data_IF_486052467250
#
_entry.id   IF_486052467250
#
_cell.length_a   1.000
_cell.length_b   1.000
_cell.length_c   1.000
_cell.angle_alpha   90.00
_cell.angle_beta   90.00
_cell.angle_gamma   90.00
#
_symmetry.space_group_name_H-M   'P 1'
#
loop_
_entity.id
_entity.type
_entity.pdbx_description
1 polymer ?
2 polymer ?
3 polymer ?
#
loop_
_entity_poly.entity_id
_entity_poly.type
_entity_poly.pdbx_seq_one_letter_code
_entity_poly.pdbx_strand_id
2 'polydeoxyribonucleotide' '(DT)(DA)(DC)(DC)(DC)(DG)(DT)(DA)(DC)(DG)(DT)(DA)(DG)(DA)(DA)(DC)(DT)(DC)(DG)(DC)(DC)(DA)(DG)(DT)(DA)' ?
3 'polydeoxyribonucleotide' '(DT)(DA)(DC)(DT)(DG)(DG)(DC)(DG)(DA)(DG)(DT)(DT)(DC)(DT)(DA)(DC)(DG)(DT)(DA)(DC)(DG)(DG)(DG)(DT)(DA)' ?
#
# COMPACT_ATOMS: atom_id res chain seq x y z
N UNK A 57 21.71 -16.24 31.23
CA UNK A 57 20.53 -16.23 30.37
C UNK A 57 20.64 -17.28 29.26
N UNK A 58 19.52 -17.63 28.64
CA UNK A 58 19.47 -18.50 27.48
C UNK A 58 19.54 -17.68 26.20
N UNK A 59 19.19 -18.26 25.04
CA UNK A 59 19.22 -17.46 23.82
C UNK A 59 18.14 -16.39 23.91
N UNK A 60 18.52 -15.23 24.43
CA UNK A 60 17.56 -14.13 24.52
C UNK A 60 17.28 -13.51 23.17
N UNK A 61 18.16 -13.76 22.19
CA UNK A 61 18.02 -13.13 20.87
C UNK A 61 16.67 -13.45 20.23
N UNK A 62 16.27 -14.72 20.28
CA UNK A 62 14.98 -15.10 19.71
C UNK A 62 13.80 -14.40 20.37
N UNK A 63 13.78 -14.38 21.70
CA UNK A 63 12.69 -13.72 22.42
C UNK A 63 12.71 -12.21 22.19
N UNK A 64 13.90 -11.61 22.07
CA UNK A 64 13.99 -10.19 21.77
C UNK A 64 13.43 -9.87 20.38
N UNK A 65 13.74 -10.69 19.38
CA UNK A 65 13.17 -10.42 18.07
C UNK A 65 11.65 -10.54 18.09
N UNK A 66 11.13 -11.53 18.83
CA UNK A 66 9.67 -11.68 18.96
C UNK A 66 9.05 -10.45 19.62
N UNK A 67 9.67 -9.99 20.71
CA UNK A 67 9.15 -8.82 21.42
C UNK A 67 9.25 -7.58 20.54
N UNK A 68 10.40 -7.40 19.88
CA UNK A 68 10.59 -6.22 19.03
C UNK A 68 9.56 -6.20 17.91
N UNK A 69 9.28 -7.34 17.27
CA UNK A 69 8.24 -7.37 16.25
C UNK A 69 6.89 -6.92 16.84
N UNK A 70 6.56 -7.43 18.03
CA UNK A 70 5.34 -7.01 18.72
C UNK A 70 5.31 -5.48 18.96
N UNK A 71 6.41 -4.94 19.48
CA UNK A 71 6.53 -3.52 19.87
C UNK A 71 6.51 -2.56 18.67
N UNK A 72 7.23 -2.91 17.58
CA UNK A 72 7.27 -2.05 16.39
C UNK A 72 5.90 -1.88 15.78
N UNK A 73 5.09 -2.93 15.78
CA UNK A 73 3.77 -2.78 15.20
C UNK A 73 2.91 -1.81 16.01
N UNK A 74 2.96 -1.90 17.34
CA UNK A 74 2.18 -0.99 18.17
C UNK A 74 2.66 0.46 18.05
N UNK A 75 3.98 0.69 18.11
CA UNK A 75 4.50 2.06 18.18
C UNK A 75 4.94 2.69 16.86
N UNK A 76 5.34 1.92 15.87
CA UNK A 76 5.99 2.44 14.68
C UNK A 76 7.49 2.51 14.87
N UNK A 77 8.23 2.50 13.76
CA UNK A 77 9.68 2.47 13.86
C UNK A 77 10.24 3.62 14.69
N UNK A 78 9.87 4.84 14.33
CA UNK A 78 10.44 6.02 14.99
C UNK A 78 10.07 6.13 16.47
N UNK A 79 8.80 5.84 16.80
CA UNK A 79 8.36 5.94 18.18
C UNK A 79 8.88 4.80 19.04
N UNK A 80 9.16 3.63 18.45
CA UNK A 80 9.67 2.55 19.26
C UNK A 80 11.00 3.03 19.82
N UNK A 81 11.30 2.61 21.03
CA UNK A 81 12.54 3.00 21.65
C UNK A 81 13.24 1.84 22.31
N UNK A 82 14.55 1.97 22.42
CA UNK A 82 15.30 0.94 23.12
C UNK A 82 14.88 0.89 24.57
N UNK A 83 14.47 2.04 25.13
CA UNK A 83 13.98 2.06 26.49
C UNK A 83 12.74 1.19 26.60
N UNK A 84 11.80 1.35 25.65
CA UNK A 84 10.58 0.54 25.60
C UNK A 84 10.87 -0.93 25.36
N UNK A 85 11.81 -1.22 24.45
CA UNK A 85 12.14 -2.62 24.15
C UNK A 85 12.72 -3.31 25.39
N UNK A 86 13.70 -2.65 26.04
CA UNK A 86 14.27 -3.19 27.27
C UNK A 86 13.19 -3.37 28.32
N UNK A 87 12.32 -2.35 28.48
CA UNK A 87 11.22 -2.42 29.44
C UNK A 87 10.36 -3.66 29.21
N UNK A 88 9.89 -3.85 27.97
CA UNK A 88 8.96 -4.97 27.71
C UNK A 88 9.66 -6.33 27.72
N UNK A 89 10.95 -6.37 27.40
CA UNK A 89 11.67 -7.64 27.45
C UNK A 89 12.10 -7.96 28.87
N UNK A 90 12.08 -6.94 29.74
CA UNK A 90 12.48 -6.99 31.12
C UNK A 90 13.97 -7.11 31.28
N UNK A 91 14.72 -6.75 30.24
CA UNK A 91 16.17 -6.79 30.23
C UNK A 91 16.70 -5.37 30.16
N UNK A 92 17.92 -5.19 30.63
CA UNK A 92 18.51 -3.85 30.53
C UNK A 92 18.90 -3.48 29.09
N UNK A 93 18.97 -2.18 28.78
CA UNK A 93 19.39 -1.78 27.45
C UNK A 93 20.80 -2.20 27.10
N UNK A 94 21.81 -2.15 28.02
CA UNK A 94 23.13 -2.67 27.61
C UNK A 94 23.16 -4.13 27.18
N UNK A 95 22.39 -5.01 27.80
CA UNK A 95 22.33 -6.42 27.36
C UNK A 95 21.75 -6.52 25.96
N UNK A 96 20.70 -5.74 25.69
CA UNK A 96 20.11 -5.70 24.36
C UNK A 96 21.18 -5.29 23.36
N UNK A 97 21.99 -4.30 23.73
CA UNK A 97 23.08 -3.86 22.87
C UNK A 97 24.18 -4.92 22.78
N UNK A 98 24.28 -5.76 23.81
CA UNK A 98 25.20 -6.89 23.77
C UNK A 98 24.82 -7.87 22.69
N UNK A 99 23.52 -7.96 22.40
CA UNK A 99 23.01 -8.86 21.36
C UNK A 99 22.98 -8.22 19.97
N UNK A 100 22.59 -6.94 19.89
CA UNK A 100 22.42 -6.20 18.64
C UNK A 100 23.16 -4.86 18.79
N UNK A 101 24.23 -4.69 18.02
CA UNK A 101 25.04 -3.50 18.18
C UNK A 101 24.34 -2.24 17.66
N UNK A 102 23.28 -2.37 16.85
CA UNK A 102 22.54 -1.19 16.42
C UNK A 102 21.07 -1.50 16.25
N UNK A 103 20.25 -0.45 16.30
CA UNK A 103 18.82 -0.57 16.08
C UNK A 103 18.51 -1.06 14.67
N UNK A 104 19.28 -0.59 13.68
CA UNK A 104 19.09 -0.99 12.29
C UNK A 104 19.33 -2.49 12.07
N UNK A 105 20.36 -3.06 12.69
CA UNK A 105 20.60 -4.49 12.51
C UNK A 105 19.39 -5.28 13.01
N UNK A 106 18.84 -4.89 14.15
CA UNK A 106 17.67 -5.58 14.69
C UNK A 106 16.50 -5.45 13.75
N UNK A 107 16.32 -4.26 13.21
CA UNK A 107 15.22 -4.03 12.28
C UNK A 107 15.38 -4.92 11.03
N UNK A 108 16.58 -4.97 10.46
CA UNK A 108 16.79 -5.82 9.28
C UNK A 108 16.57 -7.30 9.59
N UNK A 109 16.92 -7.75 10.80
CA UNK A 109 16.68 -9.15 11.14
C UNK A 109 15.18 -9.45 11.25
N UNK A 110 14.41 -8.51 11.83
CA UNK A 110 12.96 -8.71 11.92
C UNK A 110 12.35 -8.73 10.51
N UNK A 111 12.70 -7.75 9.69
CA UNK A 111 12.18 -7.67 8.32
C UNK A 111 12.49 -8.97 7.56
N UNK A 112 13.74 -9.45 7.65
CA UNK A 112 14.12 -10.66 6.95
C UNK A 112 13.29 -11.86 7.42
N UNK A 113 13.07 -11.97 8.73
CA UNK A 113 12.25 -13.05 9.25
C UNK A 113 10.85 -13.04 8.64
N UNK A 114 10.24 -11.86 8.59
CA UNK A 114 8.88 -11.77 8.05
C UNK A 114 8.85 -12.04 6.55
N UNK A 115 9.80 -11.49 5.80
CA UNK A 115 9.82 -11.76 4.36
C UNK A 115 9.95 -13.25 4.09
N UNK A 116 10.89 -13.92 4.77
CA UNK A 116 11.05 -15.36 4.52
C UNK A 116 9.79 -16.14 4.88
N UNK A 117 9.10 -15.72 5.94
CA UNK A 117 7.84 -16.38 6.33
C UNK A 117 6.86 -16.31 5.16
N UNK A 118 6.72 -15.14 4.58
CA UNK A 118 5.78 -15.00 3.48
C UNK A 118 6.27 -15.75 2.23
N UNK A 119 7.51 -15.49 1.81
CA UNK A 119 8.06 -16.01 0.54
C UNK A 119 8.16 -17.52 0.48
N UNK A 120 8.60 -18.19 1.55
CA UNK A 120 8.63 -19.64 1.43
C UNK A 120 7.22 -20.17 1.25
N UNK A 121 6.25 -19.56 1.94
CA UNK A 121 4.87 -19.98 1.80
C UNK A 121 4.33 -19.76 0.40
N UNK A 122 4.68 -18.61 -0.19
CA UNK A 122 4.23 -18.30 -1.55
C UNK A 122 4.83 -19.26 -2.57
N UNK A 123 6.14 -19.48 -2.50
CA UNK A 123 6.78 -20.39 -3.45
C UNK A 123 6.17 -21.80 -3.34
N UNK A 124 6.05 -22.30 -2.10
CA UNK A 124 5.48 -23.62 -1.89
C UNK A 124 4.07 -23.70 -2.43
N UNK A 125 3.29 -22.63 -2.25
CA UNK A 125 1.94 -22.60 -2.81
C UNK A 125 1.95 -22.65 -4.34
N UNK A 126 2.84 -21.86 -4.96
CA UNK A 126 2.93 -21.75 -6.42
C UNK A 126 3.46 -23.00 -7.11
N UNK A 127 4.11 -23.90 -6.36
CA UNK A 127 4.65 -25.13 -6.95
C UNK A 127 3.70 -26.33 -6.89
N UNK A 128 2.54 -26.18 -6.22
CA UNK A 128 1.57 -27.27 -6.03
C UNK A 128 0.86 -27.76 -7.30
N UNK A 129 0.55 -26.89 -8.27
CA UNK A 129 -0.26 -27.26 -9.43
C UNK A 129 -0.08 -26.31 -10.61
N UNK A 130 -0.30 -26.84 -11.81
CA UNK A 130 -0.25 -26.07 -13.05
C UNK A 130 -1.63 -25.64 -13.59
N UNK A 131 -2.69 -25.88 -12.83
CA UNK A 131 -4.08 -25.45 -13.07
C UNK A 131 -4.33 -24.00 -12.66
N UNK A 132 -4.53 -23.04 -13.59
CA UNK A 132 -4.52 -21.62 -13.17
C UNK A 132 -5.50 -21.34 -12.05
N UNK A 133 -6.68 -21.97 -12.06
CA UNK A 133 -7.61 -21.76 -10.95
C UNK A 133 -7.01 -22.23 -9.65
N UNK A 134 -6.27 -23.33 -9.74
CA UNK A 134 -5.63 -23.92 -8.58
C UNK A 134 -4.46 -23.06 -8.10
N UNK A 135 -3.59 -22.61 -9.00
CA UNK A 135 -2.48 -21.82 -8.47
C UNK A 135 -2.97 -20.46 -7.98
N UNK A 136 -4.07 -19.96 -8.56
CA UNK A 136 -4.68 -18.74 -8.06
C UNK A 136 -5.16 -18.90 -6.63
N UNK A 137 -5.85 -20.01 -6.38
CA UNK A 137 -6.35 -20.25 -5.03
C UNK A 137 -5.22 -20.48 -4.04
N UNK A 138 -4.22 -21.29 -4.41
CA UNK A 138 -3.12 -21.57 -3.49
C UNK A 138 -2.39 -20.29 -3.09
N UNK A 139 -2.21 -19.37 -4.04
CA UNK A 139 -1.48 -18.14 -3.74
C UNK A 139 -2.30 -17.23 -2.85
N UNK A 140 -3.59 -17.07 -3.15
CA UNK A 140 -4.45 -16.25 -2.31
C UNK A 140 -4.54 -16.84 -0.89
N UNK A 141 -4.64 -18.16 -0.78
CA UNK A 141 -4.65 -18.79 0.52
C UNK A 141 -3.38 -18.47 1.29
N UNK A 142 -2.22 -18.59 0.61
CA UNK A 142 -0.95 -18.30 1.25
C UNK A 142 -0.93 -16.89 1.80
N UNK A 143 -1.49 -15.95 1.03
CA UNK A 143 -1.54 -14.55 1.45
C UNK A 143 -2.41 -14.35 2.69
N UNK A 144 -3.62 -14.91 2.68
CA UNK A 144 -4.49 -14.78 3.84
C UNK A 144 -3.90 -15.47 5.08
N UNK A 145 -3.28 -16.64 4.89
CA UNK A 145 -2.66 -17.34 6.02
C UNK A 145 -1.57 -16.47 6.64
N UNK A 146 -0.76 -15.83 5.79
CA UNK A 146 0.29 -14.94 6.28
C UNK A 146 -0.31 -13.80 7.08
N UNK A 147 -1.31 -13.10 6.51
CA UNK A 147 -1.82 -11.90 7.18
C UNK A 147 -2.52 -12.25 8.48
N UNK A 148 -3.12 -13.46 8.58
CA UNK A 148 -3.77 -13.81 9.84
C UNK A 148 -2.80 -14.26 10.93
N UNK A 149 -1.80 -15.09 10.59
CA UNK A 149 -0.91 -15.59 11.65
C UNK A 149 0.14 -14.54 12.04
N UNK A 150 0.81 -13.96 11.06
CA UNK A 150 1.87 -13.00 11.34
C UNK A 150 1.38 -11.56 11.16
N UNK A 151 0.58 -11.14 12.14
CA UNK A 151 0.01 -9.80 12.14
C UNK A 151 1.12 -8.74 12.13
N UNK A 152 2.21 -9.00 12.86
CA UNK A 152 3.33 -8.07 12.89
C UNK A 152 3.99 -7.93 11.52
N UNK A 153 4.17 -9.04 10.79
CA UNK A 153 4.75 -8.96 9.45
C UNK A 153 3.88 -8.15 8.51
N UNK A 154 2.57 -8.37 8.60
CA UNK A 154 1.59 -7.65 7.82
C UNK A 154 1.72 -6.13 8.04
N UNK A 155 1.79 -5.72 9.31
CA UNK A 155 1.90 -4.30 9.63
C UNK A 155 3.23 -3.72 9.12
N UNK A 156 4.33 -4.46 9.33
CA UNK A 156 5.69 -4.05 8.94
C UNK A 156 5.85 -3.89 7.43
N UNK A 157 5.09 -4.64 6.64
CA UNK A 157 5.22 -4.60 5.17
C UNK A 157 4.33 -3.49 4.61
N UNK A 158 3.10 -3.37 5.09
CA UNK A 158 2.13 -2.45 4.50
C UNK A 158 2.05 -1.09 5.19
N UNK A 159 2.60 -0.97 6.38
CA UNK A 159 2.64 0.26 7.16
C UNK A 159 4.08 0.58 7.55
N UNK A 160 5.00 0.36 6.59
CA UNK A 160 6.42 0.57 6.83
C UNK A 160 6.69 2.05 6.99
N UNK A 161 7.41 2.38 8.06
CA UNK A 161 7.72 3.75 8.42
C UNK A 161 9.18 4.17 8.29
N UNK A 162 10.08 3.36 7.72
CA UNK A 162 11.46 3.87 7.66
C UNK A 162 12.02 3.68 6.24
N UNK A 163 11.49 4.42 5.27
CA UNK A 163 11.90 4.28 3.86
C UNK A 163 13.24 4.96 3.55
N UNK A 164 13.65 5.88 4.42
CA UNK A 164 14.85 6.72 4.39
C UNK A 164 16.16 5.94 4.47
N UNK A 165 16.10 4.66 4.82
CA UNK A 165 17.25 3.78 5.00
C UNK A 165 17.02 2.72 3.94
N UNK A 166 17.72 2.84 2.82
CA UNK A 166 17.54 1.92 1.70
C UNK A 166 17.65 0.46 2.02
N UNK A 167 18.38 0.02 3.03
CA UNK A 167 18.39 -1.42 3.21
C UNK A 167 16.99 -1.90 3.60
N UNK A 168 16.25 -1.03 4.30
CA UNK A 168 14.87 -1.28 4.70
C UNK A 168 13.95 -1.38 3.49
N UNK A 169 14.01 -0.35 2.63
CA UNK A 169 13.20 -0.34 1.43
C UNK A 169 13.54 -1.51 0.53
N UNK A 170 14.82 -1.92 0.49
CA UNK A 170 15.19 -3.05 -0.35
C UNK A 170 14.58 -4.35 0.18
N UNK A 171 14.58 -4.55 1.49
CA UNK A 171 13.95 -5.78 2.02
C UNK A 171 12.45 -5.79 1.73
N UNK A 172 11.81 -4.62 1.80
CA UNK A 172 10.38 -4.51 1.47
C UNK A 172 10.15 -4.80 0.00
N UNK A 173 10.98 -4.20 -0.86
CA UNK A 173 10.88 -4.41 -2.29
C UNK A 173 11.09 -5.87 -2.65
N UNK A 174 12.12 -6.51 -2.09
CA UNK A 174 12.35 -7.91 -2.42
C UNK A 174 11.17 -8.77 -1.98
N UNK A 175 10.54 -8.43 -0.84
CA UNK A 175 9.36 -9.19 -0.44
C UNK A 175 8.19 -8.96 -1.39
N UNK A 176 7.95 -7.71 -1.78
CA UNK A 176 6.87 -7.43 -2.73
C UNK A 176 7.12 -8.08 -4.09
N UNK A 177 8.37 -8.00 -4.57
CA UNK A 177 8.80 -8.59 -5.84
C UNK A 177 8.72 -10.12 -5.87
N UNK A 178 8.93 -10.81 -4.74
CA UNK A 178 8.77 -12.27 -4.78
C UNK A 178 7.33 -12.65 -5.11
N UNK A 179 6.37 -11.92 -4.55
CA UNK A 179 4.96 -12.16 -4.82
C UNK A 179 4.64 -11.82 -6.27
N UNK A 180 5.14 -10.66 -6.71
CA UNK A 180 4.92 -10.26 -8.08
C UNK A 180 5.50 -11.29 -9.04
N UNK A 181 6.73 -11.76 -8.76
CA UNK A 181 7.37 -12.75 -9.62
C UNK A 181 6.56 -14.02 -9.70
N UNK A 182 6.04 -14.50 -8.57
CA UNK A 182 5.30 -15.76 -8.62
C UNK A 182 4.03 -15.63 -9.46
N UNK A 183 3.26 -14.56 -9.27
CA UNK A 183 2.07 -14.42 -10.10
C UNK A 183 2.39 -14.17 -11.57
N UNK A 184 3.28 -13.20 -11.84
CA UNK A 184 3.75 -12.87 -13.19
C UNK A 184 4.31 -14.03 -13.98
N UNK A 185 5.17 -14.84 -13.36
CA UNK A 185 5.75 -15.97 -14.07
C UNK A 185 4.70 -16.93 -14.59
N UNK A 186 3.67 -17.16 -13.77
CA UNK A 186 2.62 -18.07 -14.19
C UNK A 186 1.81 -17.44 -15.31
N UNK A 187 1.44 -16.19 -15.14
CA UNK A 187 0.69 -15.52 -16.20
C UNK A 187 1.48 -15.43 -17.50
N UNK A 188 2.76 -15.06 -17.43
CA UNK A 188 3.61 -14.92 -18.61
C UNK A 188 3.76 -16.24 -19.38
N UNK A 189 4.02 -17.34 -18.67
CA UNK A 189 4.22 -18.63 -19.32
C UNK A 189 2.93 -19.15 -19.92
N UNK A 190 1.81 -18.89 -19.25
CA UNK A 190 0.50 -19.40 -19.59
C UNK A 190 -0.34 -18.38 -20.34
N UNK A 191 0.27 -17.25 -20.79
CA UNK A 191 -0.47 -16.25 -21.57
C UNK A 191 0.28 -15.70 -22.78
N UNK A 192 1.61 -15.61 -22.80
CA UNK A 192 2.25 -15.16 -24.02
C UNK A 192 2.08 -13.70 -24.40
N UNK A 193 1.59 -12.86 -23.49
CA UNK A 193 1.37 -11.42 -23.71
C UNK A 193 2.66 -10.58 -23.68
N UNK A 194 2.51 -9.26 -23.54
CA UNK A 194 3.67 -8.35 -23.46
C UNK A 194 4.30 -8.47 -22.09
N UNK A 195 5.62 -8.76 -21.98
CA UNK A 195 6.23 -8.95 -20.64
C UNK A 195 5.94 -7.83 -19.66
N UNK A 196 6.05 -6.58 -20.11
CA UNK A 196 5.84 -5.41 -19.28
C UNK A 196 4.42 -5.38 -18.71
N UNK A 197 3.43 -5.66 -19.56
CA UNK A 197 2.03 -5.66 -19.17
C UNK A 197 1.71 -6.77 -18.20
N UNK A 198 2.31 -7.95 -18.40
CA UNK A 198 2.03 -9.03 -17.47
C UNK A 198 2.51 -8.69 -16.06
N UNK A 199 3.66 -8.03 -15.92
CA UNK A 199 4.13 -7.70 -14.57
C UNK A 199 3.20 -6.69 -13.92
N UNK A 200 2.73 -5.72 -14.71
CA UNK A 200 1.82 -4.71 -14.18
C UNK A 200 0.53 -5.37 -13.70
N UNK A 201 0.00 -6.31 -14.48
CA UNK A 201 -1.21 -7.01 -14.09
C UNK A 201 -0.98 -7.86 -12.85
N UNK A 202 0.16 -8.54 -12.76
CA UNK A 202 0.50 -9.33 -11.59
C UNK A 202 0.56 -8.46 -10.34
N UNK A 203 1.15 -7.26 -10.46
CA UNK A 203 1.25 -6.33 -9.35
C UNK A 203 -0.15 -5.93 -8.91
N UNK A 204 -1.00 -5.62 -9.88
CA UNK A 204 -2.36 -5.23 -9.57
C UNK A 204 -3.06 -6.34 -8.80
N UNK A 205 -2.89 -7.57 -9.24
CA UNK A 205 -3.52 -8.73 -8.61
C UNK A 205 -3.04 -8.89 -7.17
N UNK A 206 -1.73 -8.81 -6.95
CA UNK A 206 -1.17 -8.93 -5.61
C UNK A 206 -1.68 -7.79 -4.73
N UNK A 207 -1.67 -6.57 -5.25
CA UNK A 207 -2.15 -5.43 -4.49
C UNK A 207 -3.61 -5.59 -4.11
N UNK A 208 -4.42 -6.04 -5.05
CA UNK A 208 -5.84 -6.27 -4.80
C UNK A 208 -6.04 -7.27 -3.66
N UNK A 209 -5.26 -8.34 -3.67
CA UNK A 209 -5.37 -9.35 -2.62
C UNK A 209 -5.01 -8.76 -1.25
N UNK A 210 -3.86 -8.07 -1.18
CA UNK A 210 -3.45 -7.44 0.07
C UNK A 210 -4.48 -6.43 0.57
N UNK A 211 -5.03 -5.60 -0.31
CA UNK A 211 -6.00 -4.58 0.13
C UNK A 211 -7.30 -5.23 0.64
N UNK A 212 -7.77 -6.30 -0.03
CA UNK A 212 -8.95 -7.00 0.46
C UNK A 212 -8.68 -7.57 1.85
N UNK A 213 -7.48 -8.13 2.01
CA UNK A 213 -7.08 -8.73 3.28
C UNK A 213 -7.02 -7.67 4.37
N UNK A 214 -6.50 -6.49 4.04
CA UNK A 214 -6.41 -5.41 5.01
C UNK A 214 -7.81 -4.94 5.40
N UNK A 215 -8.73 -4.89 4.44
CA UNK A 215 -10.11 -4.55 4.77
C UNK A 215 -10.68 -5.55 5.76
N UNK A 216 -10.54 -6.84 5.43
CA UNK A 216 -11.06 -7.91 6.27
C UNK A 216 -10.52 -7.83 7.70
N UNK A 217 -9.19 -7.69 7.83
CA UNK A 217 -8.56 -7.64 9.14
C UNK A 217 -8.94 -6.38 9.93
N UNK A 218 -8.95 -5.22 9.29
CA UNK A 218 -9.32 -3.97 9.95
C UNK A 218 -10.80 -3.94 10.36
N UNK A 219 -11.65 -4.75 9.73
CA UNK A 219 -13.07 -4.82 10.10
C UNK A 219 -13.37 -5.87 11.19
N UNK A 220 -12.33 -6.34 11.91
CA UNK A 220 -12.47 -7.35 12.98
C UNK A 220 -13.04 -8.66 12.46
N UNK A 221 -12.63 -9.05 11.26
CA UNK A 221 -13.00 -10.30 10.63
C UNK A 221 -14.51 -10.49 10.61
N UNK A 222 -15.25 -9.62 9.90
CA UNK A 222 -16.71 -9.74 9.91
C UNK A 222 -17.22 -10.97 9.18
N UNK A 223 -16.40 -11.58 8.30
CA UNK A 223 -16.76 -12.83 7.62
C UNK A 223 -15.62 -13.82 7.77
N UNK A 224 -15.93 -15.08 7.51
CA UNK A 224 -14.93 -16.14 7.61
C UNK A 224 -13.81 -15.98 6.59
N UNK A 225 -12.65 -16.57 6.91
CA UNK A 225 -11.54 -16.60 5.96
C UNK A 225 -11.94 -17.31 4.68
N UNK A 226 -12.69 -18.40 4.80
CA UNK A 226 -13.13 -19.13 3.63
C UNK A 226 -14.00 -18.22 2.75
N UNK A 227 -14.86 -17.41 3.36
CA UNK A 227 -15.68 -16.48 2.59
C UNK A 227 -14.82 -15.39 1.94
N UNK A 228 -13.85 -14.85 2.67
CA UNK A 228 -12.97 -13.82 2.10
C UNK A 228 -12.19 -14.35 0.90
N UNK A 229 -11.64 -15.55 1.04
CA UNK A 229 -10.90 -16.19 -0.04
C UNK A 229 -11.81 -16.44 -1.24
N UNK A 230 -12.98 -17.03 -1.02
CA UNK A 230 -13.87 -17.31 -2.14
C UNK A 230 -14.28 -16.04 -2.86
N UNK A 231 -14.57 -14.96 -2.11
CA UNK A 231 -14.91 -13.70 -2.76
C UNK A 231 -13.78 -13.17 -3.62
N UNK A 232 -12.55 -13.23 -3.09
CA UNK A 232 -11.40 -12.76 -3.85
C UNK A 232 -11.19 -13.61 -5.10
N UNK A 233 -11.31 -14.94 -4.98
CA UNK A 233 -11.09 -15.83 -6.11
C UNK A 233 -12.13 -15.56 -7.19
N UNK A 234 -13.41 -15.48 -6.80
CA UNK A 234 -14.48 -15.23 -7.77
C UNK A 234 -14.26 -13.89 -8.48
N UNK A 235 -13.80 -12.88 -7.74
CA UNK A 235 -13.53 -11.57 -8.34
C UNK A 235 -12.34 -11.63 -9.30
N UNK A 236 -11.28 -12.35 -8.92
CA UNK A 236 -10.11 -12.50 -9.78
C UNK A 236 -10.51 -13.21 -11.08
N UNK A 237 -11.43 -14.16 -10.99
CA UNK A 237 -11.84 -14.95 -12.15
C UNK A 237 -12.81 -14.20 -13.05
N UNK A 238 -13.91 -13.66 -12.52
CA UNK A 238 -14.90 -13.09 -13.42
C UNK A 238 -14.81 -11.58 -13.53
N UNK A 239 -14.03 -10.97 -12.64
CA UNK A 239 -13.86 -9.54 -12.61
C UNK A 239 -15.15 -8.78 -12.31
N UNK A 240 -15.05 -7.46 -12.53
CA UNK A 240 -16.20 -6.58 -12.34
C UNK A 240 -17.35 -6.98 -13.25
N UNK A 241 -17.03 -7.59 -14.40
CA UNK A 241 -18.03 -7.92 -15.42
C UNK A 241 -19.12 -8.85 -14.91
N UNK A 242 -18.87 -9.64 -13.87
CA UNK A 242 -19.84 -10.58 -13.37
C UNK A 242 -20.40 -10.19 -12.00
N UNK A 243 -20.17 -8.95 -11.56
CA UNK A 243 -20.75 -8.44 -10.32
C UNK A 243 -22.24 -8.17 -10.46
N UNK A 244 -22.69 -7.35 -11.45
CA UNK A 244 -24.14 -7.10 -11.53
C UNK A 244 -25.02 -8.35 -11.73
N UNK B 58 2.99 38.85 -2.81
CA UNK B 58 1.70 38.25 -2.46
C UNK B 58 1.86 37.25 -1.32
N UNK B 59 0.82 36.44 -1.12
CA UNK B 59 0.84 35.38 -0.12
C UNK B 59 1.79 34.25 -0.50
N UNK B 60 2.93 34.21 0.18
CA UNK B 60 3.94 33.17 -0.03
C UNK B 60 3.46 31.79 0.39
N UNK B 61 2.33 31.71 1.10
CA UNK B 61 1.84 30.44 1.64
C UNK B 61 1.75 29.36 0.58
N UNK B 62 1.23 29.69 -0.60
CA UNK B 62 1.12 28.71 -1.67
C UNK B 62 2.47 28.13 -2.08
N UNK B 63 3.46 29.01 -2.30
CA UNK B 63 4.79 28.51 -2.69
C UNK B 63 5.42 27.72 -1.55
N UNK B 64 5.15 28.11 -0.31
CA UNK B 64 5.65 27.31 0.79
C UNK B 64 5.08 25.92 0.77
N UNK B 65 3.77 25.77 0.50
CA UNK B 65 3.19 24.42 0.46
C UNK B 65 3.83 23.59 -0.64
N UNK B 66 4.09 24.21 -1.78
CA UNK B 66 4.76 23.50 -2.88
C UNK B 66 6.16 23.05 -2.45
N UNK B 67 6.90 23.95 -1.79
CA UNK B 67 8.26 23.63 -1.36
C UNK B 67 8.23 22.53 -0.31
N UNK B 68 7.31 22.63 0.66
CA UNK B 68 7.22 21.62 1.71
C UNK B 68 6.91 20.25 1.10
N UNK B 69 6.00 20.19 0.14
CA UNK B 69 5.72 18.93 -0.56
C UNK B 69 6.97 18.38 -1.23
N UNK B 70 7.74 19.26 -1.89
CA UNK B 70 9.00 18.86 -2.52
C UNK B 70 9.96 18.25 -1.51
N UNK B 71 10.11 18.91 -0.36
CA UNK B 71 11.07 18.48 0.64
C UNK B 71 10.62 17.15 1.25
N UNK B 72 9.33 17.03 1.57
CA UNK B 72 8.83 15.78 2.14
C UNK B 72 9.00 14.62 1.17
N UNK B 73 8.74 14.84 -0.12
CA UNK B 73 8.92 13.73 -1.05
C UNK B 73 10.40 13.35 -1.22
N UNK B 74 11.31 14.34 -1.35
CA UNK B 74 12.72 13.99 -1.53
C UNK B 74 13.33 13.32 -0.30
N UNK B 75 13.07 13.86 0.89
CA UNK B 75 13.71 13.41 2.12
C UNK B 75 12.90 12.42 2.96
N UNK B 76 11.57 12.44 2.89
CA UNK B 76 10.69 11.75 3.80
C UNK B 76 10.35 12.61 5.00
N UNK B 77 9.22 12.29 5.64
CA UNK B 77 8.76 13.13 6.74
C UNK B 77 9.78 13.33 7.84
N UNK B 78 10.32 12.24 8.36
CA UNK B 78 11.20 12.32 9.52
C UNK B 78 12.50 13.07 9.24
N UNK B 79 13.09 12.82 8.07
CA UNK B 79 14.34 13.50 7.70
C UNK B 79 14.10 14.94 7.28
N UNK B 80 12.91 15.26 6.79
CA UNK B 80 12.64 16.62 6.39
C UNK B 80 12.74 17.51 7.62
N UNK B 81 13.22 18.72 7.41
CA UNK B 81 13.36 19.67 8.50
C UNK B 81 12.87 21.02 8.06
N UNK B 82 12.46 21.81 9.06
CA UNK B 82 12.02 23.17 8.74
C UNK B 82 13.18 23.98 8.17
N UNK B 83 14.41 23.66 8.60
CA UNK B 83 15.58 24.34 8.06
C UNK B 83 15.71 24.10 6.55
N UNK B 84 15.56 22.84 6.12
CA UNK B 84 15.63 22.52 4.68
C UNK B 84 14.49 23.16 3.88
N UNK B 85 13.26 23.16 4.42
CA UNK B 85 12.14 23.76 3.71
C UNK B 85 12.37 25.26 3.52
N UNK B 86 12.76 25.95 4.61
CA UNK B 86 13.05 27.38 4.52
C UNK B 86 14.15 27.62 3.50
N UNK B 87 15.22 26.83 3.55
CA UNK B 87 16.34 26.95 2.61
C UNK B 87 15.85 26.89 1.16
N UNK B 88 15.08 25.85 0.81
CA UNK B 88 14.69 25.69 -0.60
C UNK B 88 13.65 26.71 -1.02
N UNK B 89 12.85 27.24 -0.08
CA UNK B 89 11.88 28.26 -0.40
C UNK B 89 12.53 29.63 -0.49
N UNK B 90 13.76 29.74 0.01
CA UNK B 90 14.56 30.96 0.08
C UNK B 90 14.08 31.95 1.13
N UNK B 91 13.34 31.46 2.11
CA UNK B 91 12.81 32.22 3.21
C UNK B 91 13.47 31.80 4.52
N UNK B 92 13.44 32.69 5.49
CA UNK B 92 13.96 32.37 6.82
C UNK B 92 13.00 31.43 7.53
N UNK B 93 13.54 30.68 8.48
CA UNK B 93 12.69 29.78 9.25
C UNK B 93 11.62 30.49 10.09
N UNK B 94 11.86 31.65 10.71
CA UNK B 94 10.76 32.31 11.43
C UNK B 94 9.55 32.65 10.56
N UNK B 95 9.72 33.05 9.30
CA UNK B 95 8.55 33.32 8.45
C UNK B 95 7.73 32.06 8.20
N UNK B 96 8.41 30.94 7.97
CA UNK B 96 7.72 29.68 7.79
C UNK B 96 6.88 29.38 9.04
N UNK B 97 7.46 29.62 10.23
CA UNK B 97 6.69 29.40 11.46
C UNK B 97 5.55 30.41 11.63
N UNK B 98 5.69 31.61 11.04
CA UNK B 98 4.61 32.60 11.07
C UNK B 98 3.41 32.10 10.26
N UNK B 99 3.65 31.31 9.22
CA UNK B 99 2.58 30.76 8.39
C UNK B 99 2.01 29.43 8.88
N UNK B 100 2.86 28.52 9.36
CA UNK B 100 2.43 27.19 9.77
C UNK B 100 3.04 26.96 11.14
N UNK B 101 2.19 26.89 12.16
CA UNK B 101 2.70 26.78 13.53
C UNK B 101 3.34 25.44 13.87
N UNK B 102 3.12 24.37 13.11
CA UNK B 102 3.83 23.15 13.46
C UNK B 102 4.17 22.35 12.22
N UNK B 103 5.17 21.49 12.35
CA UNK B 103 5.52 20.63 11.24
C UNK B 103 4.34 19.73 10.92
N UNK B 104 3.65 19.25 11.95
CA UNK B 104 2.47 18.42 11.71
C UNK B 104 1.41 19.21 10.98
N UNK B 105 1.19 20.47 11.39
CA UNK B 105 0.19 21.28 10.72
C UNK B 105 0.56 21.50 9.26
N UNK B 106 1.84 21.78 9.00
CA UNK B 106 2.29 21.99 7.62
C UNK B 106 2.13 20.72 6.80
N UNK B 107 2.48 19.59 7.38
CA UNK B 107 2.35 18.31 6.71
C UNK B 107 0.89 18.02 6.41
N UNK B 108 0.01 18.20 7.41
CA UNK B 108 -1.42 17.96 7.21
C UNK B 108 -2.01 18.91 6.18
N UNK B 109 -1.52 20.14 6.11
CA UNK B 109 -2.01 21.05 5.08
C UNK B 109 -1.60 20.57 3.70
N UNK B 110 -0.36 20.08 3.59
CA UNK B 110 0.12 19.55 2.31
C UNK B 110 -0.71 18.32 1.92
N UNK B 111 -0.84 17.39 2.88
CA UNK B 111 -1.61 16.17 2.66
C UNK B 111 -3.03 16.48 2.25
N UNK B 112 -3.67 17.41 2.96
CA UNK B 112 -5.05 17.73 2.65
C UNK B 112 -5.16 18.28 1.24
N UNK B 113 -4.22 19.14 0.86
CA UNK B 113 -4.25 19.67 -0.50
C UNK B 113 -4.20 18.53 -1.52
N UNK B 114 -3.28 17.58 -1.29
CA UNK B 114 -3.14 16.48 -2.25
C UNK B 114 -4.37 15.57 -2.26
N UNK B 115 -4.89 15.23 -1.10
CA UNK B 115 -6.08 14.39 -1.06
C UNK B 115 -7.23 15.05 -1.80
N UNK B 116 -7.49 16.34 -1.54
CA UNK B 116 -8.59 16.99 -2.23
C UNK B 116 -8.35 16.98 -3.73
N UNK B 117 -7.08 17.13 -4.14
CA UNK B 117 -6.69 17.08 -5.55
C UNK B 117 -7.13 15.76 -6.19
N UNK B 118 -6.82 14.66 -5.53
CA UNK B 118 -7.16 13.33 -6.06
C UNK B 118 -8.67 13.08 -6.03
N UNK B 119 -9.28 13.26 -4.87
CA UNK B 119 -10.68 12.90 -4.66
C UNK B 119 -11.63 13.69 -5.54
N UNK B 120 -11.42 15.01 -5.70
CA UNK B 120 -12.34 15.75 -6.55
C UNK B 120 -12.26 15.26 -7.99
N UNK B 121 -11.06 14.92 -8.46
CA UNK B 121 -10.92 14.41 -9.82
C UNK B 121 -11.64 13.09 -9.99
N UNK B 122 -11.51 12.21 -8.98
CA UNK B 122 -12.16 10.91 -9.04
C UNK B 122 -13.68 11.04 -8.99
N UNK B 123 -14.20 11.83 -8.04
CA UNK B 123 -15.65 12.00 -7.94
C UNK B 123 -16.24 12.61 -9.21
N UNK B 124 -15.60 13.67 -9.74
CA UNK B 124 -16.10 14.28 -10.97
C UNK B 124 -16.09 13.25 -12.10
N UNK B 125 -15.08 12.39 -12.14
CA UNK B 125 -15.04 11.33 -13.14
C UNK B 125 -16.24 10.41 -13.00
N UNK B 126 -16.57 10.06 -11.76
CA UNK B 126 -17.67 9.13 -11.47
C UNK B 126 -19.05 9.73 -11.77
N UNK B 127 -19.15 11.05 -11.90
CA UNK B 127 -20.45 11.68 -12.20
C UNK B 127 -20.72 11.88 -13.69
N UNK B 128 -19.74 11.60 -14.55
CA UNK B 128 -19.83 11.81 -16.00
C UNK B 128 -20.82 10.87 -16.69
N UNK B 129 -20.96 9.63 -16.23
CA UNK B 129 -21.78 8.67 -16.95
C UNK B 129 -22.22 7.54 -16.04
N UNK B 130 -23.36 6.94 -16.39
CA UNK B 130 -23.90 5.78 -15.68
C UNK B 130 -23.60 4.44 -16.36
N UNK B 131 -22.78 4.44 -17.40
CA UNK B 131 -22.28 3.23 -18.04
C UNK B 131 -21.16 2.73 -17.14
N UNK B 132 -21.39 1.67 -16.36
CA UNK B 132 -20.44 1.29 -15.33
C UNK B 132 -19.05 1.02 -15.90
N UNK B 133 -18.97 0.42 -17.08
CA UNK B 133 -17.65 0.20 -17.71
C UNK B 133 -16.95 1.53 -17.97
N UNK B 134 -17.75 2.54 -18.34
CA UNK B 134 -17.23 3.87 -18.62
C UNK B 134 -16.77 4.53 -17.32
N UNK B 135 -17.57 4.42 -16.26
CA UNK B 135 -17.13 5.05 -15.04
C UNK B 135 -15.93 4.35 -14.47
N UNK B 136 -15.78 3.05 -14.75
CA UNK B 136 -14.57 2.34 -14.37
C UNK B 136 -13.35 2.93 -15.05
N UNK B 137 -13.48 3.18 -16.35
CA UNK B 137 -12.39 3.77 -17.09
C UNK B 137 -12.11 5.20 -16.65
N UNK B 138 -13.16 6.01 -16.49
CA UNK B 138 -12.96 7.40 -16.09
C UNK B 138 -12.27 7.51 -14.74
N UNK B 139 -12.64 6.65 -13.80
CA UNK B 139 -12.05 6.75 -12.48
C UNK B 139 -10.61 6.29 -12.49
N UNK B 140 -10.32 5.16 -13.15
CA UNK B 140 -8.93 4.73 -13.21
C UNK B 140 -8.06 5.75 -13.95
N UNK B 141 -8.58 6.33 -15.05
CA UNK B 141 -7.84 7.35 -15.78
C UNK B 141 -7.56 8.53 -14.86
N UNK B 142 -8.57 8.96 -14.09
CA UNK B 142 -8.40 10.08 -13.16
C UNK B 142 -7.28 9.78 -12.17
N UNK B 143 -7.21 8.53 -11.72
CA UNK B 143 -6.18 8.11 -10.77
C UNK B 143 -4.78 8.20 -11.40
N UNK B 144 -4.65 7.65 -12.61
CA UNK B 144 -3.35 7.73 -13.29
C UNK B 144 -2.98 9.19 -13.57
N UNK B 145 -3.97 10.01 -13.94
CA UNK B 145 -3.74 11.43 -14.20
C UNK B 145 -3.18 12.11 -12.95
N UNK B 146 -3.76 11.77 -11.79
CA UNK B 146 -3.32 12.31 -10.52
C UNK B 146 -1.86 11.93 -10.28
N UNK B 147 -1.56 10.66 -10.43
CA UNK B 147 -0.23 10.18 -10.09
C UNK B 147 0.80 10.77 -11.06
N UNK B 148 0.40 11.07 -12.30
CA UNK B 148 1.38 11.67 -13.20
C UNK B 148 1.63 13.15 -12.94
N UNK B 149 0.58 13.96 -12.69
CA UNK B 149 0.89 15.39 -12.56
C UNK B 149 1.45 15.76 -11.19
N UNK B 150 0.77 15.33 -10.15
CA UNK B 150 1.17 15.68 -8.80
C UNK B 150 1.89 14.44 -8.28
N UNK B 151 3.10 14.30 -8.84
CA UNK B 151 3.99 13.18 -8.57
C UNK B 151 4.33 13.07 -7.08
N UNK B 152 4.51 14.21 -6.43
CA UNK B 152 4.82 14.28 -5.01
C UNK B 152 3.69 13.75 -4.13
N UNK B 153 2.43 14.08 -4.49
CA UNK B 153 1.25 13.63 -3.74
C UNK B 153 1.04 12.12 -3.68
N UNK B 154 1.24 11.41 -4.79
CA UNK B 154 1.10 9.97 -4.74
C UNK B 154 2.03 9.41 -3.67
N UNK B 155 3.27 9.85 -3.68
CA UNK B 155 4.27 9.37 -2.73
C UNK B 155 3.89 9.75 -1.29
N UNK B 156 3.46 10.99 -1.07
CA UNK B 156 3.09 11.46 0.28
C UNK B 156 1.90 10.71 0.87
N UNK B 157 0.99 10.22 0.04
CA UNK B 157 -0.19 9.54 0.58
C UNK B 157 0.10 8.06 0.79
N UNK B 158 0.76 7.43 -0.18
CA UNK B 158 0.97 6.00 -0.24
C UNK B 158 2.32 5.56 0.31
N UNK B 159 3.25 6.48 0.50
CA UNK B 159 4.60 6.25 1.05
C UNK B 159 4.80 7.15 2.25
N UNK B 160 3.72 7.19 3.05
CA UNK B 160 3.58 8.00 4.26
C UNK B 160 4.47 7.48 5.37
N UNK B 161 5.24 8.40 5.99
CA UNK B 161 6.16 8.01 7.05
C UNK B 161 5.78 8.51 8.44
N UNK B 162 4.59 9.07 8.64
CA UNK B 162 4.25 9.56 9.97
C UNK B 162 2.96 8.89 10.45
N UNK B 163 3.05 7.58 10.73
CA UNK B 163 1.91 6.76 11.16
C UNK B 163 1.54 7.00 12.64
N UNK B 164 2.48 7.55 13.41
CA UNK B 164 2.44 7.88 14.83
C UNK B 164 1.42 8.97 15.20
N UNK B 165 0.91 9.70 14.22
CA UNK B 165 -0.04 10.80 14.42
C UNK B 165 -1.32 10.42 13.70
N UNK B 166 -2.31 9.93 14.45
CA UNK B 166 -3.57 9.47 13.85
C UNK B 166 -4.30 10.46 12.96
N UNK B 167 -4.18 11.78 13.13
CA UNK B 167 -4.95 12.64 12.24
C UNK B 167 -4.45 12.48 10.79
N UNK B 168 -3.16 12.18 10.65
CA UNK B 168 -2.56 11.92 9.35
C UNK B 168 -3.17 10.66 8.74
N UNK B 169 -3.14 9.58 9.51
CA UNK B 169 -3.70 8.32 9.06
C UNK B 169 -5.19 8.46 8.78
N UNK B 170 -5.89 9.29 9.57
CA UNK B 170 -7.33 9.46 9.34
C UNK B 170 -7.59 10.15 8.01
N UNK B 171 -6.80 11.18 7.68
CA UNK B 171 -6.98 11.85 6.39
C UNK B 171 -6.72 10.89 5.22
N UNK B 172 -5.73 10.00 5.38
CA UNK B 172 -5.42 8.98 4.37
C UNK B 172 -6.57 7.98 4.24
N UNK B 173 -7.08 7.51 5.38
CA UNK B 173 -8.19 6.58 5.40
C UNK B 173 -9.42 7.17 4.73
N UNK B 174 -9.77 8.42 5.07
CA UNK B 174 -10.94 9.06 4.47
C UNK B 174 -10.78 9.22 2.95
N UNK B 175 -9.55 9.48 2.48
CA UNK B 175 -9.39 9.57 1.03
C UNK B 175 -9.60 8.22 0.37
N UNK B 176 -9.05 7.16 0.95
CA UNK B 176 -9.27 5.85 0.35
C UNK B 176 -10.74 5.44 0.42
N UNK B 177 -11.38 5.68 1.59
CA UNK B 177 -12.78 5.38 1.82
C UNK B 177 -13.77 6.16 0.98
N UNK B 178 -13.50 7.42 0.63
CA UNK B 178 -14.45 8.10 -0.23
C UNK B 178 -14.55 7.42 -1.61
N UNK B 179 -13.41 7.00 -2.15
CA UNK B 179 -13.39 6.30 -3.43
C UNK B 179 -14.06 4.95 -3.29
N UNK B 180 -13.70 4.23 -2.23
CA UNK B 180 -14.31 2.94 -1.97
C UNK B 180 -15.82 3.08 -1.80
N UNK B 181 -16.27 4.09 -1.04
CA UNK B 181 -17.70 4.30 -0.81
C UNK B 181 -18.43 4.53 -2.13
N UNK B 182 -17.84 5.34 -3.03
CA UNK B 182 -18.49 5.61 -4.30
C UNK B 182 -18.62 4.36 -5.16
N UNK B 183 -17.55 3.56 -5.20
CA UNK B 183 -17.60 2.32 -5.97
C UNK B 183 -18.61 1.34 -5.35
N UNK B 184 -18.55 1.15 -4.03
CA UNK B 184 -19.52 0.33 -3.30
C UNK B 184 -20.97 0.74 -3.58
N UNK B 185 -21.24 2.05 -3.51
CA UNK B 185 -22.60 2.54 -3.74
C UNK B 185 -23.07 2.18 -5.14
N UNK B 186 -22.16 2.27 -6.12
CA UNK B 186 -22.55 1.95 -7.48
C UNK B 186 -22.82 0.45 -7.62
N UNK B 187 -21.93 -0.38 -7.06
CA UNK B 187 -22.12 -1.83 -7.14
C UNK B 187 -23.43 -2.25 -6.47
N UNK B 188 -23.74 -1.69 -5.30
CA UNK B 188 -24.97 -2.05 -4.59
C UNK B 188 -26.21 -1.69 -5.40
N UNK B 189 -26.26 -0.47 -5.96
CA UNK B 189 -27.44 -0.06 -6.71
C UNK B 189 -27.59 -0.84 -8.02
N UNK B 190 -26.49 -1.16 -8.68
CA UNK B 190 -26.54 -1.79 -10.00
C UNK B 190 -26.27 -3.30 -9.97
N UNK B 191 -26.21 -3.93 -8.80
CA UNK B 191 -25.98 -5.37 -8.75
C UNK B 191 -26.80 -6.16 -7.76
N UNK B 192 -27.37 -5.56 -6.71
CA UNK B 192 -28.16 -6.31 -5.77
C UNK B 192 -27.31 -7.13 -4.83
N UNK B 193 -26.00 -6.85 -4.82
CA UNK B 193 -25.02 -7.48 -3.95
C UNK B 193 -25.16 -6.92 -2.54
N UNK B 194 -25.06 -7.78 -1.53
CA UNK B 194 -25.16 -7.24 -0.18
C UNK B 194 -23.89 -6.49 0.20
N UNK B 195 -23.96 -5.66 1.27
CA UNK B 195 -22.81 -4.80 1.62
C UNK B 195 -21.42 -5.41 1.79
N UNK B 196 -21.26 -6.53 2.49
CA UNK B 196 -19.92 -7.08 2.70
C UNK B 196 -19.20 -7.43 1.41
N UNK B 197 -19.87 -8.16 0.51
CA UNK B 197 -19.25 -8.55 -0.74
C UNK B 197 -18.99 -7.37 -1.66
N UNK B 198 -19.95 -6.45 -1.74
CA UNK B 198 -19.76 -5.28 -2.60
C UNK B 198 -18.62 -4.40 -2.09
N UNK B 199 -18.53 -4.21 -0.77
CA UNK B 199 -17.47 -3.37 -0.24
C UNK B 199 -16.11 -4.02 -0.42
N UNK B 200 -16.04 -5.34 -0.24
CA UNK B 200 -14.77 -6.04 -0.41
C UNK B 200 -14.30 -5.91 -1.85
N UNK B 201 -15.22 -6.05 -2.81
CA UNK B 201 -14.83 -5.89 -4.22
C UNK B 201 -14.40 -4.45 -4.52
N UNK B 202 -15.11 -3.46 -3.97
CA UNK B 202 -14.72 -2.07 -4.16
C UNK B 202 -13.31 -1.81 -3.63
N UNK B 203 -13.01 -2.38 -2.45
CA UNK B 203 -11.68 -2.22 -1.87
C UNK B 203 -10.64 -2.87 -2.77
N UNK B 204 -10.95 -4.06 -3.27
CA UNK B 204 -10.02 -4.74 -4.15
C UNK B 204 -9.71 -3.93 -5.40
N UNK B 205 -10.75 -3.36 -6.01
CA UNK B 205 -10.59 -2.57 -7.23
C UNK B 205 -9.72 -1.34 -7.00
N UNK B 206 -9.99 -0.58 -5.93
CA UNK B 206 -9.18 0.60 -5.64
C UNK B 206 -7.72 0.21 -5.35
N UNK B 207 -7.51 -0.82 -4.55
CA UNK B 207 -6.15 -1.24 -4.25
C UNK B 207 -5.41 -1.67 -5.50
N UNK B 208 -6.07 -2.45 -6.37
CA UNK B 208 -5.46 -2.91 -7.61
C UNK B 208 -5.04 -1.74 -8.49
N UNK B 209 -5.90 -0.73 -8.62
CA UNK B 209 -5.57 0.44 -9.44
C UNK B 209 -4.36 1.21 -8.90
N UNK B 210 -4.34 1.48 -7.59
CA UNK B 210 -3.18 2.18 -6.99
C UNK B 210 -1.89 1.39 -7.18
N UNK B 211 -1.92 0.07 -6.96
CA UNK B 211 -0.70 -0.73 -7.11
C UNK B 211 -0.22 -0.78 -8.57
N UNK B 212 -1.16 -0.88 -9.51
CA UNK B 212 -0.79 -0.86 -10.92
C UNK B 212 -0.12 0.46 -11.26
N UNK B 213 -0.68 1.56 -10.76
CA UNK B 213 -0.12 2.86 -11.04
C UNK B 213 1.28 3.00 -10.44
N UNK B 214 1.47 2.51 -9.20
CA UNK B 214 2.80 2.61 -8.60
C UNK B 214 3.82 1.75 -9.36
N UNK B 215 3.42 0.56 -9.83
CA UNK B 215 4.35 -0.22 -10.65
C UNK B 215 4.74 0.55 -11.90
N UNK B 216 3.73 1.05 -12.62
CA UNK B 216 3.96 1.78 -13.87
C UNK B 216 4.91 2.94 -13.64
N UNK B 217 4.64 3.75 -12.60
CA UNK B 217 5.49 4.92 -12.34
C UNK B 217 6.90 4.52 -11.91
N UNK B 218 7.04 3.52 -11.01
CA UNK B 218 8.36 3.07 -10.60
C UNK B 218 9.13 2.39 -11.73
N UNK B 219 8.42 1.89 -12.75
CA UNK B 219 9.07 1.30 -13.92
C UNK B 219 9.34 2.35 -15.01
N UNK B 220 9.24 3.62 -14.65
CA UNK B 220 9.48 4.75 -15.56
C UNK B 220 8.52 4.78 -16.76
N UNK B 221 7.25 4.43 -16.56
CA UNK B 221 6.24 4.54 -17.61
C UNK B 221 6.60 3.78 -18.91
N UNK B 222 6.75 2.47 -18.87
CA UNK B 222 7.16 1.75 -20.09
C UNK B 222 6.11 1.75 -21.19
N UNK B 223 4.85 2.03 -20.89
CA UNK B 223 3.79 2.14 -21.88
C UNK B 223 3.02 3.43 -21.64
N UNK B 224 2.23 3.82 -22.64
CA UNK B 224 1.45 5.03 -22.53
C UNK B 224 0.40 4.90 -21.43
N UNK B 225 -0.04 6.04 -20.91
CA UNK B 225 -1.14 5.98 -19.94
C UNK B 225 -2.35 5.36 -20.57
N UNK B 226 -2.60 5.72 -21.83
CA UNK B 226 -3.74 5.13 -22.49
C UNK B 226 -3.55 3.64 -22.51
N UNK B 227 -2.32 3.19 -22.77
CA UNK B 227 -2.06 1.76 -22.73
C UNK B 227 -2.16 1.23 -21.31
N UNK B 228 -1.60 1.97 -20.35
CA UNK B 228 -1.65 1.58 -18.96
C UNK B 228 -3.09 1.54 -18.49
N UNK B 229 -3.86 2.57 -18.84
CA UNK B 229 -5.27 2.61 -18.47
C UNK B 229 -6.06 1.46 -19.10
N UNK B 230 -5.93 1.25 -20.41
CA UNK B 230 -6.71 0.19 -21.06
C UNK B 230 -6.37 -1.19 -20.50
N UNK B 231 -5.08 -1.47 -20.27
CA UNK B 231 -4.71 -2.75 -19.70
C UNK B 231 -5.33 -2.95 -18.33
N UNK B 232 -5.30 -1.90 -17.49
CA UNK B 232 -5.88 -1.99 -16.15
C UNK B 232 -7.39 -2.20 -16.20
N UNK B 233 -8.09 -1.47 -17.07
CA UNK B 233 -9.55 -1.62 -17.15
C UNK B 233 -9.91 -3.02 -17.61
N UNK B 234 -9.27 -3.51 -18.69
CA UNK B 234 -9.58 -4.83 -19.22
C UNK B 234 -9.32 -5.92 -18.17
N UNK B 235 -8.24 -5.79 -17.39
CA UNK B 235 -7.99 -6.79 -16.35
C UNK B 235 -9.04 -6.70 -15.24
N UNK B 236 -9.40 -5.47 -14.83
CA UNK B 236 -10.43 -5.27 -13.81
C UNK B 236 -11.78 -5.81 -14.26
N UNK B 237 -12.08 -5.69 -15.54
CA UNK B 237 -13.37 -6.10 -16.08
C UNK B 237 -13.47 -7.60 -16.27
N UNK B 238 -12.51 -8.19 -16.96
CA UNK B 238 -12.63 -9.59 -17.33
C UNK B 238 -11.88 -10.56 -16.44
N UNK B 239 -11.03 -10.04 -15.57
CA UNK B 239 -10.25 -10.88 -14.70
C UNK B 239 -9.26 -11.80 -15.41
N UNK B 240 -8.74 -12.74 -14.61
CA UNK B 240 -7.79 -13.72 -15.11
C UNK B 240 -8.35 -14.59 -16.23
N UNK B 241 -9.67 -14.83 -16.24
CA UNK B 241 -10.25 -15.73 -17.23
C UNK B 241 -9.96 -15.29 -18.65
N UNK B 242 -9.70 -13.99 -18.86
CA UNK B 242 -9.49 -13.42 -20.18
C UNK B 242 -8.04 -12.98 -20.41
N UNK B 243 -7.11 -13.41 -19.56
CA UNK B 243 -5.68 -13.11 -19.76
C UNK B 243 -5.01 -13.89 -20.90
N UNK B 244 -5.10 -15.25 -20.96
CA UNK B 244 -4.36 -15.88 -22.05
C UNK B 244 -4.80 -15.42 -23.44
#
# INVERSE_FOLDING_TARGET
MGSSHHHHHHSSGLVPAGSHMSDLAKTAQRRALRSSGSARPDEDVPAPNRRGNRLPRDERRGQLLVVASDVFVDRGYHAAGMDEIADRAGVSKPVLYQHFSSKLELYLAVLHRHVENLVSGVHQALSTTTDNRQRLHVAVQAFFDFIEHDSQGYRLIFENDFVTEPEVAAQVRVATESCIDAVFALISADSGLDPHRARMIAVGLVGMSVDCARYWLDADKPISKSDAVEGTVQFAWGGLSHVPLTRS
MGSSHHHHHHSSGLVPAGSHMSDLAKTAQRRALRSSGSARPDEDVPAPNRRGNRLPRDERRGQLLVVASDVFVDRGYHAAGMDEIADRAGVSKPVLYQHFSSKLELYLAVLHRHVENLVSGVHQALSTTTDNRQRLHVAVQAFFDFIEHDSQGYRLIFENDFVTEPEVAAQVRVATESCIDAVFALISADSGLDPHRARMIAVGLVGMSVDCARYWLDADKPISKSDAVEGTVQFAWGGLSHVPLTRS
#
